data_IF_470641629376
#
_entry.id   IF_470641629376
#
_cell.length_a   1.000
_cell.length_b   1.000
_cell.length_c   1.000
_cell.angle_alpha   90.00
_cell.angle_beta   90.00
_cell.angle_gamma   90.00
#
_symmetry.space_group_name_H-M   'P 1'
#
loop_
_entity.id
_entity.type
_entity.pdbx_description
1 polymer ?
#
# COMPACT_ATOMS: atom_id res chain seq x y z
N UNK A 1 18.75 -7.64 -1.14
CA UNK A 1 19.17 -8.63 -2.69
C UNK A 1 17.63 -7.72 -3.26
N UNK A 2 17.75 -6.62 -4.05
CA UNK A 2 17.29 -6.43 -4.96
C UNK A 2 17.15 -6.78 -6.85
N UNK A 3 16.51 -7.73 -6.93
CA UNK A 3 16.61 -8.23 -8.22
C UNK A 3 15.97 -7.37 -9.25
N UNK A 4 14.82 -6.92 -9.04
CA UNK A 4 14.41 -6.16 -9.88
C UNK A 4 13.65 -4.61 -9.37
N UNK A 5 14.33 -3.70 -9.52
CA UNK A 5 14.33 -2.40 -9.41
C UNK A 5 12.91 -1.74 -9.28
N UNK A 6 11.80 -1.20 -8.53
CA UNK A 6 10.91 -0.80 -9.43
C UNK A 6 11.43 0.36 -10.31
N UNK A 7 10.56 0.06 -11.78
CA UNK A 7 10.61 1.24 -12.74
C UNK A 7 9.30 2.44 -12.15
N UNK A 8 8.49 2.18 -11.46
CA UNK A 8 7.28 3.10 -11.32
C UNK A 8 7.24 2.84 -10.09
N UNK A 9 6.96 3.96 -9.04
CA UNK A 9 6.31 3.28 -7.47
C UNK A 9 5.46 4.71 -7.49
N UNK A 10 3.99 3.81 -7.25
CA UNK A 10 2.62 4.63 -6.82
C UNK A 10 2.35 5.12 -5.24
N UNK A 11 2.78 6.46 -4.72
CA UNK A 11 2.51 6.80 -3.94
C UNK A 11 0.94 7.39 -3.07
N UNK A 12 -0.01 6.70 -2.69
CA UNK A 12 -0.96 6.88 -2.89
C UNK A 12 -1.53 7.23 -1.08
N UNK A 13 -1.86 8.65 -1.11
CA UNK A 13 -2.45 9.12 0.77
C UNK A 13 -3.66 8.75 0.51
N UNK A 14 -3.78 8.29 1.68
CA UNK A 14 -5.33 7.97 2.24
C UNK A 14 -5.37 7.89 3.69
N UNK A 15 -6.54 8.10 4.32
CA UNK A 15 -6.90 8.21 5.47
C UNK A 15 -6.70 6.82 6.19
N UNK A 16 -6.58 6.54 7.30
CA UNK A 16 -6.53 5.44 8.19
C UNK A 16 -8.14 4.50 8.09
N UNK A 17 -9.33 5.25 8.15
CA UNK A 17 -10.18 4.79 7.80
C UNK A 17 -10.85 3.91 6.74
N UNK A 18 -10.15 4.58 5.49
CA UNK A 18 -10.34 4.36 4.21
C UNK A 18 -9.68 3.06 3.74
N UNK A 19 -9.58 2.08 4.37
CA UNK A 19 -9.81 0.31 4.48
C UNK A 19 -10.18 0.27 2.71
N UNK A 20 -11.81 0.58 2.83
CA UNK A 20 -12.22 0.30 1.54
C UNK A 20 -11.75 0.39 0.26
N UNK A 21 -11.49 1.37 0.42
CA UNK A 21 -10.37 2.45 -0.39
C UNK A 21 -9.43 1.89 -1.45
N UNK A 22 -8.20 1.49 0.13
CA UNK A 22 -7.14 1.29 -0.39
C UNK A 22 -7.29 -0.84 -0.83
N UNK A 23 -8.16 -1.43 -0.68
CA UNK A 23 -8.46 -2.53 -0.57
C UNK A 23 -8.99 -2.43 -2.44
N UNK A 24 -10.14 -1.51 -2.49
CA UNK A 24 -10.38 -1.21 -4.09
C UNK A 24 -9.13 -1.07 -5.12
N UNK A 25 -8.21 -0.49 -4.71
CA UNK A 25 -6.99 0.19 -5.31
C UNK A 25 -6.10 -0.95 -5.32
N UNK A 26 -5.40 -1.86 -4.32
CA UNK A 26 -5.13 -3.10 -4.39
C UNK A 26 -6.01 -4.24 -5.52
N UNK A 27 -7.11 -4.21 -5.83
CA UNK A 27 -7.48 -5.31 -6.23
C UNK A 27 -7.89 -4.70 -7.71
N UNK A 28 -7.63 -3.45 -8.03
CA UNK A 28 -7.80 -2.79 -9.78
C UNK A 28 -6.08 -2.40 -9.74
N UNK A 29 -5.91 -1.21 -10.20
CA UNK A 29 -4.65 -0.23 -10.55
C UNK A 29 -3.63 -0.52 -9.72
N UNK A 30 -3.35 -0.42 -8.42
CA UNK A 30 -2.89 -0.21 -7.54
C UNK A 30 -2.25 -1.67 -7.31
N UNK A 31 -2.19 -2.79 -8.16
CA UNK A 31 -1.51 -4.16 -7.68
C UNK A 31 -0.30 -3.97 -8.30
N UNK A 32 0.56 -4.70 -7.83
CA UNK A 32 1.88 -4.86 -8.18
C UNK A 32 1.78 -5.63 -9.30
N UNK A 33 2.48 -5.39 -10.65
CA UNK A 33 2.26 -5.86 -11.71
C UNK A 33 3.84 -5.28 -12.88
N UNK A 34 3.74 -6.29 -13.58
CA UNK A 34 5.08 -6.09 -14.61
C UNK A 34 3.96 -5.74 -16.08
N UNK A 35 4.46 -4.42 -16.06
CA UNK A 35 3.95 -4.54 -17.72
C UNK A 35 4.96 -4.25 -18.78
N UNK A 36 5.27 -4.74 -19.79
CA UNK A 36 6.62 -4.86 -20.87
C UNK A 36 8.23 -5.38 -20.16
N UNK A 37 7.98 -6.18 -18.92
CA UNK A 37 9.38 -5.95 -18.21
C UNK A 37 9.53 -5.04 -17.54
N UNK A 38 8.27 -3.84 -17.01
CA UNK A 38 9.01 -2.69 -15.89
C UNK A 38 8.00 -2.98 -14.83
N UNK A 39 8.58 -3.38 -14.12
CA UNK A 39 8.25 -3.40 -12.36
C UNK A 39 7.10 -1.95 -12.08
N UNK A 40 6.17 -2.30 -11.40
CA UNK A 40 5.11 -1.38 -10.83
C UNK A 40 4.67 -1.69 -9.69
N UNK A 41 4.88 -0.69 -9.02
CA UNK A 41 4.44 -1.06 -6.82
C UNK A 41 3.58 -0.42 -6.58
N UNK A 42 2.74 -0.47 -5.69
CA UNK A 42 2.09 0.98 -4.56
C UNK A 42 2.31 0.81 -3.14
N UNK A 43 2.51 1.69 -2.64
CA UNK A 43 2.41 2.16 -1.49
C UNK A 43 1.47 3.38 -0.78
N UNK A 44 0.90 2.73 0.12
CA UNK A 44 0.03 3.86 1.02
C UNK A 44 0.62 4.50 1.92
N UNK A 45 0.47 5.87 1.91
CA UNK A 45 0.99 6.83 3.07
C UNK A 45 0.14 7.06 3.78
N UNK A 46 -0.14 6.86 5.21
CA UNK A 46 -0.59 7.01 6.13
C UNK A 46 -0.59 8.30 7.49
N UNK A 47 -1.67 8.93 7.72
CA UNK A 47 -1.39 9.78 8.98
C UNK A 47 -1.20 8.68 9.96
N UNK A 48 -0.74 9.63 10.71
CA UNK A 48 -0.77 9.00 12.37
C UNK A 48 -1.85 8.74 12.65
N UNK A 49 -1.80 7.60 13.78
CA UNK A 49 -3.19 6.94 14.44
C UNK A 49 -3.32 8.02 15.81
N UNK A 50 -4.67 8.43 16.04
CA UNK A 50 -4.70 9.11 17.00
C UNK A 50 -5.65 8.51 18.33
N UNK A 51 -6.00 6.72 17.59
CA UNK A 51 -6.64 5.88 18.46
C UNK A 51 -6.06 5.00 18.52
N UNK A 52 -5.81 4.26 20.05
CA UNK A 52 -4.88 2.73 19.79
C UNK A 52 -5.74 1.61 18.93
N UNK A 53 -6.82 1.62 18.77
CA UNK A 53 -7.59 0.68 17.94
C UNK A 53 -7.22 1.21 16.30
N UNK A 54 -7.20 2.46 15.95
CA UNK A 54 -6.76 2.27 14.59
C UNK A 54 -5.21 1.92 14.54
N UNK A 55 -4.35 2.30 15.35
CA UNK A 55 -2.82 1.34 15.53
C UNK A 55 -3.00 -0.39 15.10
N UNK A 56 -3.42 -0.53 15.68
CA UNK A 56 -3.74 -2.74 16.04
C UNK A 56 -4.38 -2.49 14.96
N UNK A 57 -4.74 -2.02 14.01
CA UNK A 57 -6.23 -2.24 12.35
C UNK A 57 -4.80 -1.88 11.80
N UNK A 58 -4.13 -1.23 11.49
CA UNK A 58 -3.40 -0.42 10.60
C UNK A 58 -1.76 -1.36 10.62
N UNK A 59 -1.31 -1.91 11.55
CA UNK A 59 -0.59 -2.93 11.83
C UNK A 59 -0.91 -4.44 11.69
N UNK A 60 -2.21 -4.67 11.89
CA UNK A 60 -2.35 -6.04 10.88
C UNK A 60 -2.42 -5.90 9.58
N UNK A 61 -2.81 -4.30 8.81
CA UNK A 61 -2.92 -4.32 7.47
C UNK A 61 -1.73 -4.08 6.94
N UNK A 62 -0.42 -3.34 7.56
CA UNK A 62 1.17 -3.46 7.04
C UNK A 62 1.64 -4.91 7.16
N UNK A 63 1.11 -6.04 7.86
CA UNK A 63 1.82 -6.89 8.29
C UNK A 63 1.58 -8.13 6.68
N UNK A 64 0.21 -7.43 6.60
CA UNK A 64 -0.48 -8.52 5.45
C UNK A 64 -0.39 -8.48 4.05
N UNK A 65 -0.02 -6.94 4.05
CA UNK A 65 0.13 -6.35 2.69
C UNK A 65 1.72 -5.31 1.99
N UNK A 66 2.49 -5.00 3.31
CA UNK A 66 3.53 -4.88 3.38
C UNK A 66 4.15 -3.30 2.19
N UNK A 67 2.75 -2.71 1.90
CA UNK A 67 2.44 -1.55 1.20
C UNK A 67 2.17 -0.32 1.96
N UNK A 68 2.15 -0.09 3.36
CA UNK A 68 2.10 0.90 4.40
C UNK A 68 3.12 1.09 4.67
N UNK A 69 3.12 3.12 4.49
CA UNK A 69 4.25 3.82 5.02
C UNK A 69 4.00 4.53 6.13
#
# INVERSE_FOLDING_TARGET
CHKNPPFLVLLVASSLQQVDARMAIRSTWGKQRTVAGKLLVTFFLLGSPVDPSQQAAIAAESQRHRDII
#
